data_IF_726208952890
#
_entry.id   IF_726208952890
#
_cell.length_a   1.000
_cell.length_b   1.000
_cell.length_c   1.000
_cell.angle_alpha   90.00
_cell.angle_beta   90.00
_cell.angle_gamma   90.00
#
_symmetry.space_group_name_H-M   'P 1'
#
loop_
_entity.id
_entity.type
_entity.pdbx_description
1 polymer ?
#
# COMPACT_ATOMS: atom_id res chain seq x y z
N UNK A 1 -30.16 13.61 11.42
CA UNK A 1 -29.71 12.50 10.80
C UNK A 1 -29.85 11.57 11.77
N UNK A 2 -31.13 10.92 11.83
CA UNK A 2 -32.07 9.68 12.58
C UNK A 2 -31.98 8.54 12.13
N UNK A 3 -31.06 8.01 11.40
CA UNK A 3 -31.51 6.76 10.38
C UNK A 3 -29.97 5.82 11.24
N UNK A 4 -29.04 6.28 11.70
CA UNK A 4 -27.49 5.05 11.68
C UNK A 4 -28.25 3.98 13.05
N UNK A 5 -29.30 4.03 13.44
CA UNK A 5 -29.45 2.94 14.50
C UNK A 5 -30.52 1.98 13.78
N UNK A 6 -31.00 2.28 13.13
CA UNK A 6 -32.07 1.13 12.53
C UNK A 6 -31.19 0.77 11.19
N UNK A 7 -30.44 1.27 10.50
CA UNK A 7 -29.33 0.49 9.81
C UNK A 7 -28.66 -0.37 10.32
N UNK A 8 -27.78 -0.21 11.79
CA UNK A 8 -27.19 -0.93 12.29
C UNK A 8 -28.20 -2.38 12.79
N UNK A 9 -29.23 -1.80 13.28
CA UNK A 9 -30.35 -2.98 13.83
C UNK A 9 -30.18 -4.00 12.83
N UNK A 10 -30.60 -3.78 11.74
CA UNK A 10 -31.34 -4.38 10.30
C UNK A 10 -30.37 -4.80 10.11
N UNK A 11 -28.73 -4.39 9.87
CA UNK A 11 -27.67 -5.55 9.56
C UNK A 11 -26.90 -6.05 10.50
N UNK A 12 -27.70 -6.11 11.83
CA UNK A 12 -26.78 -6.83 12.77
C UNK A 12 -28.21 -7.90 12.86
N UNK A 13 -29.07 -8.20 12.59
CA UNK A 13 -30.35 -9.14 12.07
C UNK A 13 -30.15 -9.69 11.06
N UNK A 14 -29.82 -9.26 10.24
CA UNK A 14 -29.66 -10.30 8.51
C UNK A 14 -27.99 -10.90 9.09
N UNK A 15 -27.36 -10.41 9.90
CA UNK A 15 -26.16 -11.05 10.03
C UNK A 15 -26.28 -12.18 10.26
N UNK A 16 -27.22 -11.93 11.79
CA UNK A 16 -27.47 -13.39 12.72
C UNK A 16 -28.46 -14.56 11.92
N UNK A 17 -29.31 -13.56 11.32
CA UNK A 17 -30.02 -14.64 10.06
C UNK A 17 -29.22 -15.75 9.32
N UNK A 18 -28.19 -14.72 8.46
CA UNK A 18 -27.27 -15.41 7.57
C UNK A 18 -26.43 -16.19 8.33
N UNK A 19 -26.05 -16.00 9.74
CA UNK A 19 -25.10 -16.96 10.51
C UNK A 19 -25.95 -18.49 10.54
N UNK A 20 -27.48 -18.05 10.76
CA UNK A 20 -28.21 -19.17 11.69
C UNK A 20 -28.33 -20.04 10.13
N UNK A 21 -29.12 -19.90 9.00
CA UNK A 21 -28.79 -20.50 7.81
C UNK A 21 -27.55 -20.91 7.37
N UNK A 22 -26.27 -20.19 7.41
CA UNK A 22 -25.13 -20.97 7.23
C UNK A 22 -25.11 -22.27 8.29
N UNK A 23 -25.54 -21.84 9.78
CA UNK A 23 -24.99 -23.28 10.65
C UNK A 23 -25.91 -24.42 9.97
N UNK A 24 -27.11 -24.20 8.87
CA UNK A 24 -27.87 -25.30 8.92
C UNK A 24 -27.23 -26.35 7.85
N UNK A 25 -26.16 -25.70 7.34
CA UNK A 25 -25.87 -26.40 6.02
C UNK A 25 -24.37 -26.73 5.99
N UNK A 26 -23.79 -27.39 6.90
CA UNK A 26 -22.54 -28.03 7.98
C UNK A 26 -21.35 -28.24 6.79
N UNK A 27 -21.54 -28.87 5.62
CA UNK A 27 -20.69 -29.20 4.19
C UNK A 27 -20.52 -27.65 3.65
N UNK A 28 -21.13 -26.73 3.59
CA UNK A 28 -21.16 -25.61 3.16
C UNK A 28 -20.33 -24.87 3.94
N UNK A 29 -20.59 -24.70 4.97
CA UNK A 29 -19.78 -24.08 6.13
C UNK A 29 -18.48 -24.28 5.72
N UNK A 30 -18.31 -25.34 5.69
CA UNK A 30 -16.62 -26.18 6.16
C UNK A 30 -16.21 -25.73 4.86
N UNK A 31 -16.16 -25.72 3.73
CA UNK A 31 -15.62 -25.76 2.55
C UNK A 31 -15.70 -23.81 2.33
N UNK A 32 -16.24 -22.60 3.09
CA UNK A 32 -16.48 -21.45 2.72
C UNK A 32 -15.06 -20.92 2.80
N UNK A 33 -14.01 -20.83 3.68
CA UNK A 33 -12.35 -19.93 3.17
C UNK A 33 -12.32 -20.79 2.13
N UNK A 34 -12.03 -21.85 2.03
CA UNK A 34 -11.59 -22.36 0.40
C UNK A 34 -12.66 -22.24 -0.58
N UNK A 35 -13.82 -22.12 -0.69
CA UNK A 35 -14.30 -21.39 -1.38
C UNK A 35 -14.03 -19.81 -2.12
N UNK A 36 -13.87 -18.73 -0.75
CA UNK A 36 -13.70 -17.73 -0.60
C UNK A 36 -12.15 -17.69 -1.40
N UNK A 37 -11.31 -18.43 -1.23
CA UNK A 37 -10.32 -18.80 -1.54
C UNK A 37 -9.94 -18.85 -3.00
N UNK A 38 -10.94 -19.23 -3.95
CA UNK A 38 -10.70 -19.64 -5.16
C UNK A 38 -11.91 -18.63 -5.37
N UNK A 39 -12.85 -17.82 -5.32
CA UNK A 39 -13.20 -17.03 -6.03
C UNK A 39 -12.58 -16.11 -6.01
N UNK A 40 -11.51 -15.76 -4.86
CA UNK A 40 -11.20 -14.74 -4.81
C UNK A 40 -9.15 -14.66 -5.79
N UNK A 41 -8.86 -15.56 -6.06
CA UNK A 41 -7.97 -16.01 -7.21
C UNK A 41 -8.35 -15.94 -8.48
N UNK A 42 -9.76 -16.93 -8.50
CA UNK A 42 -10.61 -16.76 -9.91
C UNK A 42 -10.47 -15.48 -10.64
N UNK A 43 -11.03 -13.91 -9.26
CA UNK A 43 -10.94 -12.89 -9.77
C UNK A 43 -10.13 -12.09 -10.21
N UNK A 44 -8.93 -12.35 -9.44
CA UNK A 44 -7.89 -11.92 -10.02
C UNK A 44 -7.22 -12.68 -11.15
N UNK A 45 -7.58 -13.56 -11.75
CA UNK A 45 -7.00 -14.71 -12.84
C UNK A 45 -8.12 -13.46 -13.91
N UNK A 46 -9.42 -13.49 -13.92
CA UNK A 46 -10.31 -12.62 -14.41
C UNK A 46 -10.13 -11.47 -14.98
N UNK A 47 -9.91 -10.67 -13.87
CA UNK A 47 -9.41 -8.96 -14.09
C UNK A 47 -8.38 -9.05 -14.42
N UNK A 48 -7.02 -10.21 -14.25
CA UNK A 48 -5.93 -9.67 -15.15
C UNK A 48 -5.10 -8.74 -14.31
N UNK A 49 -5.47 -7.87 -13.44
CA UNK A 49 -4.71 -6.75 -13.02
C UNK A 49 -3.12 -6.44 -13.78
N UNK A 50 -2.69 -5.43 -14.34
CA UNK A 50 -1.22 -5.42 -14.68
C UNK A 50 -0.67 -4.92 -13.82
N UNK A 51 -1.04 -4.70 -12.49
CA UNK A 51 -0.04 -4.56 -11.54
C UNK A 51 0.51 -6.06 -11.21
N UNK A 52 -0.21 -7.20 -11.29
CA UNK A 52 0.19 -8.35 -11.07
C UNK A 52 1.09 -9.34 -11.75
N UNK A 53 1.51 -9.08 -13.60
CA UNK A 53 1.93 -9.22 -14.31
C UNK A 53 3.37 -8.12 -14.22
N UNK A 54 3.44 -7.16 -13.79
CA UNK A 54 4.65 -6.81 -13.74
C UNK A 54 5.15 -6.68 -12.46
N UNK A 55 4.78 -6.96 -11.13
CA UNK A 55 5.09 -7.60 -10.08
C UNK A 55 5.78 -9.17 -10.88
N UNK A 56 5.44 -10.27 -11.09
CA UNK A 56 6.27 -11.21 -12.01
C UNK A 56 7.23 -10.72 -13.05
N UNK A 57 7.47 -10.17 -14.10
CA UNK A 57 8.15 -9.36 -14.53
C UNK A 57 9.14 -8.92 -13.61
N UNK A 58 8.76 -8.01 -12.56
CA UNK A 58 9.97 -7.41 -11.97
C UNK A 58 10.71 -8.38 -10.79
N UNK A 59 10.29 -9.20 -9.93
CA UNK A 59 10.56 -10.48 -9.50
C UNK A 59 11.63 -11.41 -10.10
N UNK A 60 11.35 -11.55 -11.19
CA UNK A 60 12.17 -12.11 -12.20
C UNK A 60 13.64 -11.53 -12.38
N UNK A 61 13.11 -10.53 -13.24
CA UNK A 61 14.52 -9.59 -13.50
C UNK A 61 15.46 -9.17 -12.25
N UNK A 62 14.69 -9.13 -11.38
CA UNK A 62 15.18 -8.84 -9.39
C UNK A 62 16.55 -10.68 -9.23
N UNK A 63 15.88 -11.24 -9.98
CA UNK A 63 15.98 -12.48 -9.31
C UNK A 63 15.93 -12.90 -7.66
N UNK A 64 14.46 -12.64 -7.47
CA UNK A 64 13.86 -12.42 -5.75
C UNK A 64 12.87 -14.19 -6.33
N UNK A 65 14.26 -15.12 -6.85
CA UNK A 65 13.27 -16.40 -6.84
C UNK A 65 13.05 -17.23 -5.68
N UNK A 66 13.57 -16.75 -4.32
CA UNK A 66 13.47 -17.57 -3.47
C UNK A 66 11.57 -16.81 -2.57
N UNK A 67 11.84 -15.32 -3.25
CA UNK A 67 10.16 -14.93 -3.43
C UNK A 67 9.11 -15.10 -4.29
N UNK A 68 9.25 -15.65 -4.89
CA UNK A 68 8.32 -16.29 -5.99
C UNK A 68 7.75 -17.60 -5.51
N UNK A 69 8.90 -18.66 -5.47
CA UNK A 69 8.75 -20.03 -5.25
C UNK A 69 8.15 -20.32 -3.72
N UNK A 70 8.70 -19.32 -2.43
CA UNK A 70 7.96 -18.86 -1.15
C UNK A 70 6.47 -18.75 -0.99
N UNK A 71 6.06 -17.97 -1.85
CA UNK A 71 4.69 -17.56 -2.51
C UNK A 71 4.16 -18.53 -2.46
N UNK A 72 4.51 -19.27 -3.99
CA UNK A 72 3.59 -20.30 -4.12
C UNK A 72 3.67 -21.43 -3.45
N UNK A 73 4.63 -21.60 -2.82
CA UNK A 73 4.60 -23.02 -1.38
C UNK A 73 3.75 -22.42 -0.49
N UNK A 74 3.50 -20.95 -0.04
CA UNK A 74 3.00 -20.73 0.69
C UNK A 74 1.27 -21.00 0.92
N UNK A 75 1.02 -20.68 -1.01
CA UNK A 75 -0.28 -20.62 -1.23
C UNK A 75 -1.19 -21.99 -1.66
N UNK A 76 -0.16 -22.66 -1.34
CA UNK A 76 -0.17 -24.87 -1.86
C UNK A 76 -0.46 -25.00 -0.83
N UNK A 77 0.11 -24.74 0.54
CA UNK A 77 -0.09 -24.95 2.15
C UNK A 77 -1.38 -24.74 2.46
N UNK A 78 -1.63 -23.23 2.01
CA UNK A 78 -3.10 -22.54 2.51
C UNK A 78 -4.51 -23.56 2.75
N UNK A 79 -4.87 -24.47 1.84
CA UNK A 79 -5.68 -25.69 1.86
C UNK A 79 -5.84 -26.54 2.46
N UNK A 80 -4.10 -26.97 3.13
CA UNK A 80 -3.75 -28.03 4.24
C UNK A 80 -3.87 -27.30 5.23
N UNK A 81 -3.98 -25.97 5.25
CA UNK A 81 -4.12 -25.24 6.87
C UNK A 81 -5.93 -25.83 7.19
N UNK A 82 -6.66 -25.19 6.22
CA UNK A 82 -7.87 -25.45 6.39
C UNK A 82 -8.45 -26.60 6.59
N UNK A 83 -8.35 -27.61 6.15
CA UNK A 83 -8.38 -29.19 6.45
C UNK A 83 -7.94 -29.25 7.60
N UNK A 84 -6.73 -29.43 8.14
CA UNK A 84 -6.32 -29.73 9.08
C UNK A 84 -6.88 -29.18 10.66
N UNK A 85 -7.13 -27.97 10.16
CA UNK A 85 -8.19 -26.64 11.56
C UNK A 85 -9.58 -27.19 11.53
N UNK A 86 -10.06 -27.52 10.32
CA UNK A 86 -12.22 -27.85 10.04
C UNK A 86 -12.24 -29.44 10.50
N UNK A 87 -11.39 -30.11 9.58
CA UNK A 87 -11.86 -31.93 9.63
C UNK A 87 -11.78 -32.51 10.32
N UNK A 88 -13.36 -32.93 11.40
CA UNK A 88 -12.75 -33.67 12.46
C UNK A 88 -11.90 -35.44 12.43
N UNK A 89 -12.97 -35.94 10.81
CA UNK A 89 -12.51 -37.20 10.45
C UNK A 89 -12.39 -37.47 9.10
N UNK A 90 -12.15 -37.00 8.04
CA UNK A 90 -12.19 -37.27 6.61
C UNK A 90 -10.93 -37.05 5.79
N UNK A 91 -10.19 -37.90 5.34
CA UNK A 91 -8.99 -38.20 4.36
C UNK A 91 -9.80 -37.04 3.53
N UNK A 92 -9.08 -36.17 3.07
CA UNK A 92 -8.89 -35.04 2.29
C UNK A 92 -9.72 -36.33 0.84
N UNK A 93 -10.63 -35.79 0.23
CA UNK A 93 -11.10 -36.21 -1.35
C UNK A 93 -9.94 -35.52 -2.07
N UNK A 94 -9.64 -36.88 -3.19
CA UNK A 94 -8.95 -36.27 -4.50
C UNK A 94 -9.21 -34.59 -4.44
N UNK A 95 -10.77 -34.92 -5.08
CA UNK A 95 -11.38 -33.48 -5.42
C UNK A 95 -11.35 -32.02 -4.54
N UNK A 96 -11.47 -32.49 -3.42
CA UNK A 96 -11.26 -30.94 -2.36
C UNK A 96 -9.75 -30.90 -2.25
N UNK A 97 -8.93 -31.89 -3.17
CA UNK A 97 -6.97 -31.43 -3.08
C UNK A 97 -6.77 -30.30 -4.37
N UNK A 98 -8.04 -30.97 -5.41
CA UNK A 98 -7.27 -30.56 -6.70
C UNK A 98 -8.47 -29.02 -6.88
N UNK A 99 -9.85 -29.00 -5.81
CA UNK A 99 -10.23 -27.58 -5.51
C UNK A 99 -9.37 -26.17 -4.83
N UNK A 100 -8.71 -27.16 -3.89
CA UNK A 100 -7.50 -26.36 -3.23
C UNK A 100 -6.80 -26.54 -3.72
N UNK A 101 -5.98 -26.50 -4.87
CA UNK A 101 -4.82 -26.23 -5.54
C UNK A 101 -5.19 -25.54 -6.66
N UNK A 102 -6.05 -25.21 -6.75
CA UNK A 102 -6.82 -23.77 -8.37
C UNK A 102 -6.20 -22.86 -7.78
N UNK A 103 -6.32 -21.91 -6.29
CA UNK A 103 -5.63 -20.57 -6.68
C UNK A 103 -4.13 -20.77 -6.78
N UNK A 104 -3.49 -21.71 -6.63
CA UNK A 104 -2.18 -21.32 -6.59
C UNK A 104 -1.42 -22.18 -7.59
N UNK A 105 -2.26 -22.96 -8.68
CA UNK A 105 -2.13 -23.19 -10.11
C UNK A 105 -2.52 -22.03 -10.77
N UNK A 106 -3.60 -21.33 -10.77
CA UNK A 106 -4.67 -20.25 -11.50
C UNK A 106 -3.65 -18.76 -11.14
N UNK A 107 -2.82 -18.83 -9.85
CA UNK A 107 -1.84 -17.63 -10.00
C UNK A 107 -0.50 -18.00 -10.07
N UNK A 108 -0.05 -19.10 -10.30
CA UNK A 108 1.18 -19.58 -11.43
C UNK A 108 1.02 -19.59 -12.78
N UNK A 109 0.18 -19.75 -13.58
CA UNK A 109 -0.52 -19.90 -15.04
C UNK A 109 -0.38 -18.09 -15.03
N UNK A 110 -0.71 -17.24 -14.24
CA UNK A 110 -0.21 -16.01 -14.53
C UNK A 110 1.15 -15.53 -14.75
N UNK A 111 1.44 -16.39 -13.80
CA UNK A 111 3.14 -16.05 -14.04
C UNK A 111 3.74 -16.01 -15.19
N UNK A 112 3.24 -17.62 -15.27
CA UNK A 112 3.98 -18.32 -16.90
C UNK A 112 3.09 -16.96 -17.87
N UNK A 113 1.89 -16.80 -17.99
CA UNK A 113 1.85 -16.15 -19.44
C UNK A 113 2.45 -14.46 -18.97
N UNK A 114 2.86 -13.97 -18.28
CA UNK A 114 3.60 -12.77 -17.38
C UNK A 114 5.14 -13.23 -17.69
N UNK A 115 5.62 -14.34 -17.48
CA UNK A 115 7.18 -14.36 -17.16
C UNK A 115 7.63 -15.65 -17.49
N UNK A 116 7.59 -16.55 -18.30
CA UNK A 116 7.38 -17.91 -18.80
C UNK A 116 8.56 -18.85 -17.60
N UNK A 117 9.72 -17.84 -17.55
CA UNK A 117 10.75 -18.63 -16.28
C UNK A 117 10.41 -18.59 -14.84
N UNK A 118 9.02 -18.07 -14.50
CA UNK A 118 8.51 -18.54 -13.26
C UNK A 118 7.94 -20.10 -13.35
N UNK A 119 7.69 -20.62 -14.43
CA UNK A 119 7.38 -22.25 -14.85
C UNK A 119 8.25 -23.21 -13.69
N UNK A 120 9.51 -22.22 -14.00
CA UNK A 120 10.49 -23.22 -13.03
C UNK A 120 10.51 -23.33 -11.64
N UNK A 121 10.16 -22.22 -10.87
CA UNK A 121 9.81 -22.29 -9.65
C UNK A 121 8.10 -22.96 -8.76
N UNK A 122 7.25 -21.88 -9.64
CA UNK A 122 6.01 -21.98 -9.23
C UNK A 122 5.95 -23.65 -9.13
N UNK A 123 6.27 -24.44 -10.07
CA UNK A 123 5.66 -25.70 -10.56
C UNK A 123 6.42 -26.70 -9.29
N UNK A 124 7.29 -26.62 -9.01
CA UNK A 124 8.29 -27.16 -8.27
C UNK A 124 7.65 -27.06 -6.71
N UNK A 125 7.54 -25.94 -6.39
CA UNK A 125 7.07 -25.09 -5.37
C UNK A 125 5.33 -25.74 -4.89
N UNK A 126 4.53 -25.47 -6.05
CA UNK A 126 3.67 -26.27 -5.55
C UNK A 126 3.17 -27.33 -5.22
N UNK A 127 4.18 -28.27 -6.26
CA UNK A 127 4.50 -29.82 -5.79
C UNK A 127 5.19 -30.16 -4.61
N UNK A 128 5.94 -29.39 -4.23
CA UNK A 128 6.35 -29.49 -3.16
C UNK A 128 5.28 -29.22 -1.63
N UNK A 129 4.67 -28.00 -1.90
CA UNK A 129 3.86 -27.75 -1.23
C UNK A 129 2.97 -28.54 -1.25
N UNK A 130 2.09 -29.31 -2.00
CA UNK A 130 1.50 -30.30 -2.07
C UNK A 130 1.73 -31.89 -1.37
N UNK A 131 2.89 -31.83 -1.60
CA UNK A 131 3.76 -33.39 -1.09
C UNK A 131 3.93 -33.45 0.18
N UNK A 132 4.33 -32.01 1.22
CA UNK A 132 4.22 -31.81 1.97
C UNK A 132 3.07 -31.83 3.14
N UNK A 133 2.05 -31.25 2.18
CA UNK A 133 0.59 -31.33 2.77
C UNK A 133 0.27 -32.85 2.88
N UNK A 134 0.27 -33.56 1.68
CA UNK A 134 -0.75 -34.38 1.38
C UNK A 134 0.45 -35.95 2.84
N UNK A 135 1.37 -35.73 2.57
CA UNK A 135 2.51 -36.76 3.34
C UNK A 135 2.96 -36.42 4.81
N UNK A 136 2.79 -35.17 5.57
CA UNK A 136 3.00 -34.84 6.63
C UNK A 136 2.58 -35.81 7.71
N UNK A 137 3.41 -35.79 8.66
CA UNK A 137 2.78 -36.50 9.65
C UNK A 137 1.46 -35.78 10.60
N UNK A 138 1.38 -34.55 10.08
CA UNK A 138 0.36 -34.18 10.64
C UNK A 138 -1.17 -34.52 10.15
N UNK A 139 -1.10 -35.33 8.50
CA UNK A 139 -1.87 -35.39 8.02
C UNK A 139 -2.68 -37.54 8.89
N UNK A 140 -2.37 -37.78 10.05
CA UNK A 140 -2.49 -38.76 9.96
C UNK A 140 -3.55 -38.54 11.57
N UNK A 141 -4.15 -40.42 12.15
CA UNK A 141 -4.98 -39.93 12.55
C UNK A 141 -5.45 -39.50 13.86
N UNK A 142 -4.38 -39.08 14.78
CA UNK A 142 -4.36 -38.88 15.91
C UNK A 142 -5.06 -37.38 16.49
N UNK A 143 -6.02 -36.75 15.85
CA UNK A 143 -6.79 -35.63 15.49
C UNK A 143 -7.10 -34.44 16.49
N UNK A 144 -7.33 -34.67 17.89
CA UNK A 144 -7.92 -33.91 18.71
C UNK A 144 -6.09 -33.18 19.37
N UNK A 145 -5.39 -33.60 19.49
CA UNK A 145 -4.42 -33.38 20.40
C UNK A 145 -3.67 -32.06 19.20
N UNK A 146 -3.68 -32.32 17.79
CA UNK A 146 -3.03 -31.35 16.97
C UNK A 146 -3.63 -30.62 16.36
N UNK A 147 -4.98 -30.82 16.23
CA UNK A 147 -5.76 -28.99 16.03
C UNK A 147 -5.13 -28.04 17.02
N UNK A 148 -4.99 -28.10 18.15
CA UNK A 148 -4.42 -27.27 19.20
C UNK A 148 -2.93 -26.62 18.49
N UNK A 149 -2.37 -27.99 18.83
CA UNK A 149 -1.04 -27.95 18.48
C UNK A 149 -0.63 -27.25 16.65
N UNK A 150 -1.33 -27.08 15.67
CA UNK A 150 -1.25 -26.99 14.79
C UNK A 150 -1.85 -25.07 14.57
N UNK A 151 -2.80 -24.75 15.46
CA UNK A 151 -2.95 -23.24 15.59
C UNK A 151 -1.71 -22.82 16.66
N UNK A 152 -1.76 -23.62 17.68
CA UNK A 152 -0.37 -22.93 18.55
C UNK A 152 0.93 -22.57 17.53
N UNK A 153 0.87 -23.09 16.62
CA UNK A 153 2.18 -23.44 15.88
C UNK A 153 2.06 -22.15 15.09
N UNK A 154 0.95 -22.28 14.32
CA UNK A 154 1.06 -21.16 13.26
C UNK A 154 0.64 -19.80 13.99
N UNK A 155 -0.24 -19.79 15.12
CA UNK A 155 -0.16 -18.55 16.19
C UNK A 155 1.34 -18.05 16.60
N UNK A 156 2.17 -18.90 17.28
CA UNK A 156 3.54 -18.85 17.64
C UNK A 156 4.38 -18.41 16.03
N UNK A 157 3.81 -18.67 15.14
CA UNK A 157 4.59 -18.30 13.67
C UNK A 157 4.51 -16.92 13.20
N UNK A 158 3.11 -16.52 13.17
CA UNK A 158 2.54 -15.16 13.14
C UNK A 158 2.74 -14.02 14.19
N UNK A 159 2.70 -14.77 15.17
CA UNK A 159 3.40 -13.91 16.77
C UNK A 159 4.64 -13.74 16.18
N UNK A 160 5.68 -14.22 16.12
CA UNK A 160 7.02 -14.04 15.45
C UNK A 160 7.25 -13.32 14.59
N UNK A 161 6.67 -13.08 13.46
CA UNK A 161 6.82 -12.61 11.71
C UNK A 161 6.52 -11.18 12.27
N UNK A 162 5.00 -11.20 13.46
CA UNK A 162 4.55 -9.67 13.50
C UNK A 162 5.42 -9.35 14.50
N UNK A 163 6.93 -9.98 15.22
CA UNK A 163 7.33 -8.66 16.30
C UNK A 163 8.61 -8.78 15.31
N UNK A 164 9.28 -9.70 14.27
CA UNK A 164 10.34 -8.98 13.51
C UNK A 164 9.68 -7.94 12.92
N UNK A 165 7.97 -8.22 11.93
CA UNK A 165 7.80 -6.50 11.41
C UNK A 165 7.39 -5.38 12.25
N UNK A 166 7.66 -5.21 13.35
CA UNK A 166 7.36 -4.66 14.21
C UNK A 166 8.50 -3.95 14.48
N UNK A 167 9.97 -4.90 14.82
CA UNK A 167 11.56 -4.13 14.74
C UNK A 167 11.99 -3.32 13.47
N UNK A 168 11.28 -4.08 12.29
CA UNK A 168 11.61 -3.79 10.62
C UNK A 168 10.50 -3.96 9.88
N UNK A 169 9.95 -2.96 9.91
CA UNK A 169 8.38 -2.81 9.09
C UNK A 169 8.60 -2.80 7.49
N UNK A 170 9.97 -2.62 7.02
CA UNK A 170 9.97 -1.96 5.69
C UNK A 170 10.88 -2.87 5.06
N UNK A 171 12.22 -2.91 5.68
CA UNK A 171 13.35 -4.04 5.34
C UNK A 171 12.82 -5.43 4.82
N UNK A 172 11.97 -5.65 5.90
CA UNK A 172 12.39 -7.46 6.13
C UNK A 172 10.79 -7.28 5.12
N UNK A 173 9.45 -6.78 5.04
CA UNK A 173 8.49 -6.70 4.00
C UNK A 173 9.60 -6.85 2.37
N UNK A 174 10.20 -6.02 2.62
CA UNK A 174 10.95 -6.11 0.78
C UNK A 174 11.91 -7.35 0.68
N UNK A 175 12.91 -7.42 1.80
CA UNK A 175 13.30 -8.85 1.56
C UNK A 175 12.32 -10.50 1.40
N UNK A 176 11.02 -10.42 1.91
CA UNK A 176 10.07 -11.07 1.54
C UNK A 176 9.52 -11.46 0.31
N UNK A 177 9.04 -10.02 -0.19
CA UNK A 177 8.64 -9.48 -1.58
C UNK A 177 7.25 -9.55 -1.34
N UNK A 178 6.54 -9.09 -2.40
CA UNK A 178 4.81 -8.66 -2.58
C UNK A 178 4.46 -9.73 -2.48
N UNK A 179 4.70 -10.97 -3.15
CA UNK A 179 3.70 -12.46 -3.42
C UNK A 179 3.88 -13.26 -2.03
N UNK A 180 5.23 -13.47 -1.59
CA UNK A 180 5.34 -14.11 -0.33
C UNK A 180 4.05 -12.92 0.66
N UNK A 181 4.44 -11.51 1.15
CA UNK A 181 3.24 -11.12 2.19
C UNK A 181 1.96 -11.39 1.64
N UNK A 182 1.64 -11.37 0.41
CA UNK A 182 0.36 -11.16 0.14
C UNK A 182 -0.48 -13.02 0.73
N UNK A 183 0.61 -14.15 -0.19
CA UNK A 183 0.41 -15.25 0.22
C UNK A 183 0.08 -15.52 1.56
N UNK A 184 0.90 -14.61 2.99
CA UNK A 184 0.83 -14.99 4.38
C UNK A 184 -0.22 -14.58 4.93
N UNK A 185 -1.08 -13.14 3.91
CA UNK A 185 -1.94 -12.43 4.13
C UNK A 185 -3.32 -12.92 4.42
N UNK A 186 -3.46 -13.69 2.68
CA UNK A 186 -4.33 -14.41 2.60
C UNK A 186 -4.56 -16.00 3.19
N UNK A 187 -3.31 -16.65 3.80
CA UNK A 187 -3.22 -17.53 5.14
C UNK A 187 -4.05 -17.07 6.19
N UNK A 188 -3.35 -16.07 6.60
CA UNK A 188 -4.02 -15.05 7.89
C UNK A 188 -5.77 -14.70 7.37
N UNK A 189 -6.15 -14.01 7.04
CA UNK A 189 -7.55 -14.23 6.74
C UNK A 189 -8.13 -15.19 6.54
N UNK A 190 -7.69 -16.31 6.04
CA UNK A 190 -8.38 -17.71 6.06
C UNK A 190 -8.31 -18.38 7.56
N UNK A 191 -7.39 -18.08 8.47
CA UNK A 191 -7.45 -18.88 9.70
C UNK A 191 -8.16 -17.76 10.31
N UNK A 192 -8.49 -17.01 10.38
CA UNK A 192 -9.24 -15.45 11.06
C UNK A 192 -10.60 -16.46 10.65
N UNK A 193 -11.42 -16.80 9.35
CA UNK A 193 -12.12 -16.88 8.97
C UNK A 193 -12.63 -18.16 9.63
N UNK A 194 -12.05 -19.25 9.48
CA UNK A 194 -11.82 -20.52 9.81
C UNK A 194 -11.94 -20.51 11.36
N UNK A 195 -11.33 -19.56 12.23
CA UNK A 195 -11.92 -19.47 13.40
C UNK A 195 -13.56 -18.93 13.50
N UNK A 196 -13.44 -18.35 13.03
CA UNK A 196 -14.89 -17.53 13.00
C UNK A 196 -16.03 -18.60 13.23
N UNK A 197 -16.02 -19.36 12.15
CA UNK A 197 -16.88 -20.26 11.88
C UNK A 197 -17.11 -21.54 12.18
N UNK A 198 -15.65 -21.65 13.26
CA UNK A 198 -15.37 -22.83 14.33
C UNK A 198 -15.84 -22.39 15.66
N UNK A 199 -16.03 -21.13 15.87
CA UNK A 199 -16.22 -20.69 17.51
C UNK A 199 -17.45 -19.32 16.91
N UNK A 200 -18.44 -19.92 16.48
CA UNK A 200 -19.23 -18.54 16.25
C UNK A 200 -19.81 -18.04 17.41
N UNK A 201 -19.96 -18.92 18.13
CA UNK A 201 -20.17 -17.91 19.80
C UNK A 201 -19.39 -16.67 20.15
N UNK A 202 -18.26 -17.44 20.27
CA UNK A 202 -17.24 -16.55 20.54
C UNK A 202 -16.95 -15.57 19.71
N UNK A 203 -16.76 -15.94 18.02
CA UNK A 203 -16.34 -14.67 17.66
C UNK A 203 -18.04 -13.98 17.35
N UNK A 204 -19.37 -14.02 17.58
CA UNK A 204 -20.14 -12.84 17.80
C UNK A 204 -19.74 -12.27 19.38
N UNK A 205 -19.53 -12.87 20.12
CA UNK A 205 -18.97 -12.09 20.99
C UNK A 205 -18.02 -10.82 21.64
N UNK A 206 -17.06 -11.34 20.52
CA UNK A 206 -16.06 -10.57 20.37
C UNK A 206 -16.36 -9.94 19.38
N UNK A 207 -16.98 -10.25 18.07
CA UNK A 207 -17.95 -8.91 17.14
C UNK A 207 -18.78 -7.44 18.50
N UNK A 208 -19.25 -8.47 19.18
CA UNK A 208 -20.56 -7.18 20.14
C UNK A 208 -19.62 -6.71 21.20
N UNK A 209 -17.95 -7.09 21.40
CA UNK A 209 -17.01 -5.98 22.27
C UNK A 209 -16.67 -5.11 21.06
N UNK A 210 -16.50 -5.67 20.14
CA UNK A 210 -15.24 -4.78 19.20
C UNK A 210 -16.40 -4.03 18.95
N UNK A 211 -17.73 -4.00 18.37
CA UNK A 211 -18.22 -2.85 17.95
C UNK A 211 -18.90 -1.85 18.87
N UNK A 212 -18.86 -2.37 19.86
CA UNK A 212 -19.19 -2.07 21.38
C UNK A 212 -17.79 -0.81 21.55
N UNK A 213 -16.45 -1.32 21.37
CA UNK A 213 -15.39 -0.14 21.55
C UNK A 213 -15.32 0.14 20.71
N UNK A 214 -15.46 0.20 19.58
CA UNK A 214 -15.49 0.83 17.56
C UNK A 214 -16.84 2.08 17.92
N UNK A 215 -17.67 2.01 18.66
CA UNK A 215 -18.50 2.47 18.56
C UNK A 215 -17.99 3.95 19.47
N UNK A 216 -16.82 4.12 20.38
CA UNK A 216 -16.93 4.42 21.10
C UNK A 216 -14.95 5.41 20.90
N UNK A 217 -14.53 4.71 20.05
CA UNK A 217 -13.16 5.02 18.90
C UNK A 217 -13.34 5.99 17.91
N UNK A 218 -13.75 6.79 18.30
CA UNK A 218 -14.07 8.22 17.05
C UNK A 218 -12.70 8.32 16.19
N UNK A 219 -11.37 7.69 16.17
CA UNK A 219 -9.95 7.84 15.94
C UNK A 219 -10.22 8.37 14.18
N UNK A 220 -9.94 9.24 13.92
CA UNK A 220 -9.79 9.68 12.56
C UNK A 220 -8.29 10.12 12.69
N UNK A 221 -7.42 9.92 12.29
CA UNK A 221 -6.06 10.14 12.05
C UNK A 221 -6.19 11.83 11.82
N UNK A 222 -5.89 12.46 12.41
CA UNK A 222 -5.70 13.95 12.62
C UNK A 222 -4.34 14.21 11.56
N UNK A 223 -3.78 14.44 10.87
CA UNK A 223 -3.00 15.21 10.51
C UNK A 223 -2.76 16.79 11.16
N UNK A 224 -1.65 16.52 12.01
CA UNK A 224 -1.98 17.81 12.66
C UNK A 224 -1.50 18.97 12.37
N UNK A 225 -1.98 19.96 11.58
CA UNK A 225 -1.75 20.82 11.33
C UNK A 225 -0.61 21.86 11.89
N UNK A 226 0.33 21.89 11.43
CA UNK A 226 1.70 22.55 12.45
C UNK A 226 1.62 24.31 12.82
N UNK A 227 1.90 24.84 13.51
CA UNK A 227 1.64 26.26 13.99
C UNK A 227 2.44 27.02 12.91
N UNK A 228 3.12 26.67 12.09
CA UNK A 228 3.90 27.30 10.77
C UNK A 228 3.35 28.97 10.63
N UNK A 229 4.75 29.38 9.69
CA UNK A 229 3.98 30.75 9.31
C UNK A 229 2.99 30.23 8.19
N UNK A 230 2.23 31.37 8.10
CA UNK A 230 1.34 31.42 7.12
C UNK A 230 2.15 31.33 5.73
N UNK A 231 1.52 30.37 4.60
CA UNK A 231 2.34 30.44 3.75
C UNK A 231 1.79 31.82 2.12
N UNK A 232 3.28 32.15 1.52
CA UNK A 232 2.58 33.42 1.09
C UNK A 232 1.77 33.92 0.43
N UNK A 233 1.01 34.90 0.11
CA UNK A 233 -0.06 34.42 -0.75
C UNK A 233 0.73 34.91 -2.38
N UNK A 234 -0.31 34.45 -3.41
CA UNK A 234 -0.22 34.33 -4.52
C UNK A 234 0.96 35.06 -5.36
N UNK A 235 0.41 36.82 -4.76
CA UNK A 235 1.22 38.03 -5.52
C UNK A 235 2.90 37.74 -5.29
N UNK A 236 2.60 37.94 -3.56
CA UNK A 236 4.19 37.33 -2.96
C UNK A 236 4.76 36.06 -3.61
N UNK A 237 4.16 34.95 -4.02
CA UNK A 237 4.58 33.84 -4.05
C UNK A 237 5.12 34.61 -5.81
N UNK A 238 4.34 34.61 -6.50
CA UNK A 238 4.92 35.48 -8.29
C UNK A 238 6.01 36.25 -8.22
N UNK A 239 5.87 37.13 -6.97
CA UNK A 239 6.94 38.18 -7.27
C UNK A 239 8.54 37.59 -6.50
N UNK A 240 8.33 36.37 -5.59
CA UNK A 240 9.67 35.99 -5.07
C UNK A 240 10.46 34.71 -6.19
N UNK A 241 9.24 34.25 -7.13
CA UNK A 241 9.85 33.34 -7.88
C UNK A 241 10.16 34.18 -9.34
N UNK A 242 9.98 35.27 -9.88
CA UNK A 242 10.19 36.63 -10.52
C UNK A 242 11.50 36.81 -10.00
N UNK A 243 11.51 37.49 -8.87
CA UNK A 243 12.74 37.41 -8.13
C UNK A 243 13.94 36.85 -7.64
N UNK A 244 13.98 35.39 -8.49
CA UNK A 244 15.10 34.45 -8.36
C UNK A 244 15.39 34.29 -10.15
N UNK A 245 14.70 34.93 -10.95
CA UNK A 245 14.78 34.87 -12.03
C UNK A 245 15.25 35.70 -13.03
N UNK A 246 15.90 37.17 -12.60
CA UNK A 246 16.35 38.79 -13.07
C UNK A 246 16.75 37.99 -14.12
N UNK A 247 17.78 37.12 -14.65
CA UNK A 247 18.70 37.23 -15.83
C UNK A 247 18.11 36.57 -17.19
N UNK A 248 16.84 35.94 -16.38
CA UNK A 248 16.07 34.88 -17.42
C UNK A 248 14.97 36.30 -18.31
N UNK A 249 14.55 37.23 -17.21
CA UNK A 249 13.85 38.65 -17.35
C UNK A 249 14.43 39.28 -18.38
N UNK A 250 15.89 40.11 -18.38
CA UNK A 250 16.42 40.41 -19.20
C UNK A 250 16.44 39.88 -20.56
N UNK A 251 16.46 38.80 -20.44
CA UNK A 251 16.90 37.43 -21.60
C UNK A 251 15.81 37.51 -22.72
N UNK A 252 14.42 37.56 -22.11
CA UNK A 252 13.25 38.01 -22.63
C UNK A 252 12.86 38.85 -22.97
N UNK A 253 13.20 40.24 -22.53
CA UNK A 253 12.67 41.88 -22.43
C UNK A 253 13.58 42.24 -23.80
N UNK A 254 15.22 41.48 -23.77
CA UNK A 254 15.97 42.12 -25.09
C UNK A 254 15.23 41.14 -26.58
N UNK A 255 14.83 39.72 -26.18
CA UNK A 255 13.90 39.23 -27.44
C UNK A 255 12.85 39.95 -27.47
N UNK A 256 12.34 40.53 -27.01
CA UNK A 256 10.70 41.22 -27.35
C UNK A 256 9.90 40.27 -26.77
N UNK A 257 10.36 39.29 -25.90
CA UNK A 257 9.16 38.28 -25.72
C UNK A 257 8.53 38.14 -24.14
N UNK A 258 7.92 37.64 -24.04
CA UNK A 258 7.47 37.55 -22.92
C UNK A 258 7.84 36.43 -21.69
N UNK A 259 7.71 36.45 -20.89
CA UNK A 259 8.78 35.09 -19.91
C UNK A 259 8.09 34.45 -19.50
N UNK A 260 7.66 32.53 -20.15
CA UNK A 260 7.16 32.08 -20.10
C UNK A 260 6.73 31.32 -18.52
N UNK A 261 5.29 31.41 -17.96
CA UNK A 261 4.97 30.74 -16.55
C UNK A 261 4.60 29.76 -16.65
N UNK A 262 4.91 28.43 -16.39
CA UNK A 262 4.37 27.06 -16.76
C UNK A 262 3.70 26.36 -15.32
N UNK A 263 2.84 26.19 -15.48
CA UNK A 263 1.99 25.20 -14.70
C UNK A 263 2.04 23.97 -14.75
N UNK A 264 2.70 23.03 -14.08
CA UNK A 264 2.75 21.80 -14.70
C UNK A 264 1.14 20.82 -13.85
N UNK A 265 0.51 20.33 -14.55
CA UNK A 265 -0.24 19.28 -13.33
C UNK A 265 -0.46 17.53 -13.33
N UNK A 266 -0.79 17.07 -12.46
CA UNK A 266 -0.92 15.67 -12.76
C UNK A 266 -2.14 14.90 -12.28
N UNK A 267 -2.92 14.05 -13.21
CA UNK A 267 -3.96 13.33 -12.33
C UNK A 267 -3.81 12.33 -11.31
N UNK A 268 -4.84 12.06 -10.47
CA UNK A 268 -4.49 10.73 -9.73
C UNK A 268 -4.43 9.81 -10.41
N UNK A 269 -3.90 8.72 -9.57
CA UNK A 269 -4.02 7.10 -10.20
C UNK A 269 -2.85 6.28 -9.62
N UNK A 270 -3.29 6.41 -8.05
CA UNK A 270 -2.40 5.60 -7.34
C UNK A 270 -1.08 5.56 -7.81
N UNK A 271 0.09 4.19 -7.84
CA UNK A 271 1.42 4.03 -8.14
C UNK A 271 1.47 4.77 -9.49
N UNK A 272 0.83 3.83 -10.52
CA UNK A 272 1.07 4.58 -11.85
C UNK A 272 1.16 5.99 -12.22
N UNK A 273 0.26 7.00 -12.22
CA UNK A 273 -0.02 8.08 -11.95
C UNK A 273 1.54 8.89 -11.14
N UNK A 274 1.60 8.01 -10.42
CA UNK A 274 3.37 8.33 -9.63
C UNK A 274 4.22 8.07 -10.39
N UNK A 275 4.20 7.84 -11.51
CA UNK A 275 5.17 6.89 -12.35
C UNK A 275 5.27 7.80 -13.40
N UNK A 276 3.77 7.93 -14.00
CA UNK A 276 3.65 8.79 -15.03
C UNK A 276 4.06 10.27 -15.26
N UNK A 277 4.09 10.48 -14.16
CA UNK A 277 4.03 12.29 -13.33
C UNK A 277 5.63 11.95 -13.37
N UNK A 278 6.13 11.35 -12.49
CA UNK A 278 7.61 11.59 -12.62
C UNK A 278 8.15 11.40 -13.64
N UNK A 279 8.10 10.23 -14.52
CA UNK A 279 8.62 9.82 -15.75
C UNK A 279 8.70 10.76 -16.70
N UNK A 280 7.39 11.72 -17.13
CA UNK A 280 7.17 12.66 -17.74
C UNK A 280 7.97 13.90 -17.61
N UNK A 281 7.60 14.11 -15.90
CA UNK A 281 8.23 15.42 -15.20
C UNK A 281 9.70 15.43 -15.58
N UNK A 282 10.32 14.17 -15.61
CA UNK A 282 12.04 13.74 -15.83
C UNK A 282 12.41 13.95 -17.00
N UNK A 283 11.28 13.32 -18.27
CA UNK A 283 11.42 13.28 -19.48
C UNK A 283 11.69 14.72 -20.25
N UNK A 284 10.64 15.85 -19.62
CA UNK A 284 10.58 17.24 -19.91
C UNK A 284 11.91 17.85 -19.52
N UNK A 285 12.30 17.89 -18.04
CA UNK A 285 13.90 18.35 -18.05
C UNK A 285 14.89 17.80 -18.31
N UNK A 286 15.16 16.60 -18.63
CA UNK A 286 16.18 15.58 -19.21
C UNK A 286 16.49 16.45 -20.90
N UNK A 287 15.44 16.50 -21.81
CA UNK A 287 15.18 17.60 -22.91
C UNK A 287 15.48 18.71 -22.77
N UNK A 288 14.87 19.67 -21.90
CA UNK A 288 14.94 20.98 -21.60
C UNK A 288 15.28 21.39 -20.14
N UNK A 289 16.77 20.79 -19.71
CA UNK A 289 16.91 21.72 -18.02
C UNK A 289 16.27 23.08 -17.93
N UNK A 290 16.15 23.77 -18.86
CA UNK A 290 15.51 25.17 -18.58
C UNK A 290 14.49 25.12 -18.33
N UNK A 291 13.55 24.18 -18.10
CA UNK A 291 12.13 24.16 -17.94
C UNK A 291 11.92 23.84 -16.48
N UNK A 292 12.76 23.77 -15.91
CA UNK A 292 12.33 23.87 -14.31
C UNK A 292 12.86 25.68 -13.83
N UNK A 293 13.46 25.95 -14.15
CA UNK A 293 13.52 27.91 -14.11
C UNK A 293 12.04 28.75 -14.83
N UNK A 294 11.18 27.96 -15.37
CA UNK A 294 10.31 28.11 -15.73
C UNK A 294 8.87 27.47 -15.26
N UNK A 295 9.01 26.16 -14.34
CA UNK A 295 8.01 26.41 -13.55
C UNK A 295 7.63 26.64 -12.25
N UNK A 296 6.45 27.38 -12.20
CA UNK A 296 6.11 28.20 -10.81
C UNK A 296 5.56 27.17 -10.07
N UNK A 297 4.82 26.08 -10.40
CA UNK A 297 3.72 25.23 -9.78
C UNK A 297 3.90 24.10 -10.65
N UNK A 298 3.57 23.46 -9.47
CA UNK A 298 3.73 21.66 -9.45
C UNK A 298 2.34 21.49 -9.02
N UNK A 299 1.30 20.32 -9.54
CA UNK A 299 -0.09 20.42 -9.16
C UNK A 299 -0.53 18.93 -9.19
N UNK A 300 -0.57 18.43 -8.10
CA UNK A 300 -0.32 16.76 -8.20
C UNK A 300 -2.19 16.05 -7.46
N UNK A 301 -2.90 15.48 -8.15
CA UNK A 301 -4.09 14.69 -7.01
C UNK A 301 -3.21 12.88 -7.02
N UNK A 302 -3.32 13.19 -5.26
CA UNK A 302 -3.34 11.79 -4.78
C UNK A 302 -1.86 11.05 -5.66
N UNK A 303 -1.91 10.00 -6.05
CA UNK A 303 -0.62 9.71 -6.74
C UNK A 303 0.42 10.43 -7.98
N UNK A 304 -0.74 11.16 -8.37
CA UNK A 304 0.65 12.44 -9.43
C UNK A 304 0.63 12.96 -8.63
N UNK A 305 0.77 13.29 -7.76
CA UNK A 305 1.12 14.37 -6.57
C UNK A 305 3.02 13.53 -5.99
N UNK A 306 2.81 12.39 -5.71
CA UNK A 306 4.18 11.69 -5.57
C UNK A 306 4.87 11.51 -6.42
N UNK A 307 5.09 11.78 -7.72
CA UNK A 307 5.73 11.62 -8.90
C UNK A 307 6.24 12.62 -8.91
N UNK A 308 5.93 14.25 -8.40
CA UNK A 308 6.70 15.37 -8.51
C UNK A 308 7.34 15.71 -7.13
N UNK A 309 6.94 14.82 -5.68
CA UNK A 309 7.95 14.45 -4.85
C UNK A 309 9.27 14.17 -5.15
N UNK A 310 8.95 12.91 -5.97
CA UNK A 310 9.97 11.71 -5.70
C UNK A 310 10.95 12.49 -7.57
N UNK A 311 10.46 13.49 -8.10
CA UNK A 311 11.44 14.37 -9.23
C UNK A 311 11.87 14.92 -8.66
N UNK A 312 11.46 16.02 -7.83
CA UNK A 312 12.50 17.05 -7.23
C UNK A 312 13.34 16.25 -6.05
N UNK A 313 12.63 15.48 -5.27
CA UNK A 313 13.73 14.65 -4.77
C UNK A 313 14.97 13.95 -5.32
N UNK A 314 14.94 13.68 -6.72
CA UNK A 314 16.25 13.16 -7.56
C UNK A 314 16.61 13.97 -8.46
N UNK A 315 16.16 15.35 -8.57
CA UNK A 315 16.58 16.08 -9.24
C UNK A 315 17.74 16.72 -8.59
N UNK A 316 18.71 17.13 -9.64
CA UNK A 316 20.39 17.56 -9.24
C UNK A 316 19.80 18.76 -9.88
N UNK A 317 20.79 20.18 -9.31
CA UNK A 317 20.96 21.52 -9.85
C UNK A 317 20.52 21.59 -11.39
N UNK A 318 19.86 22.45 -11.69
CA UNK A 318 19.88 22.74 -12.99
C UNK A 318 21.46 23.46 -13.57
N UNK A 319 22.41 23.01 -13.88
CA UNK A 319 23.21 23.84 -14.45
C UNK A 319 22.50 24.81 -15.74
N UNK A 320 22.87 25.93 -16.26
CA UNK A 320 22.48 26.49 -17.37
C UNK A 320 22.79 26.34 -18.50
N UNK A 321 22.26 25.06 -18.88
CA UNK A 321 22.44 23.86 -20.32
C UNK A 321 21.16 24.26 -21.19
N UNK A 322 21.38 24.47 -22.73
CA UNK A 322 20.25 24.28 -23.24
C UNK A 322 19.68 23.33 -23.60
N UNK A 323 18.68 23.62 -24.09
CA UNK A 323 17.58 22.28 -24.32
C UNK A 323 18.26 21.14 -25.93
N UNK A 324 18.31 19.83 -25.05
CA UNK A 324 18.78 19.02 -25.75
C UNK A 324 17.77 18.11 -26.79
N UNK A 325 17.53 17.84 -28.09
CA UNK A 325 17.43 17.06 -28.60
C UNK A 325 17.52 15.32 -28.74
N UNK A 326 18.53 14.78 -27.52
CA UNK A 326 19.17 13.84 -26.86
C UNK A 326 17.56 12.83 -26.42
N UNK A 327 17.48 11.90 -26.41
CA UNK A 327 16.48 11.25 -26.23
C UNK A 327 16.53 10.63 -24.28
N UNK A 328 15.94 11.10 -24.07
CA UNK A 328 16.05 11.20 -21.90
C UNK A 328 16.54 9.36 -22.17
N UNK A 329 17.43 9.60 -21.23
CA UNK A 329 17.76 7.87 -20.61
C UNK A 329 17.61 7.45 -20.39
N UNK A 330 17.27 6.01 -20.46
CA UNK A 330 16.08 4.71 -20.01
C UNK A 330 16.41 4.65 -18.34
N UNK A 331 17.21 5.74 -17.73
CA UNK A 331 17.66 5.16 -16.73
C UNK A 331 16.37 5.77 -15.43
N UNK A 332 15.27 4.95 -15.35
CA UNK A 332 14.79 4.89 -14.26
C UNK A 332 15.35 4.61 -12.99
N UNK A 333 15.62 5.66 -12.23
CA UNK A 333 16.26 5.79 -10.97
C UNK A 333 15.54 3.85 -10.14
N UNK A 334 16.52 3.31 -9.33
CA UNK A 334 16.66 2.06 -8.91
C UNK A 334 15.38 2.31 -7.77
N UNK A 335 15.27 3.36 -7.07
CA UNK A 335 14.63 3.74 -5.82
C UNK A 335 13.16 4.10 -6.63
N UNK A 336 12.71 4.20 -7.75
CA UNK A 336 11.39 4.22 -8.11
C UNK A 336 11.02 2.75 -8.72
N UNK A 337 11.75 1.60 -9.46
CA UNK A 337 11.50 0.36 -9.54
C UNK A 337 11.33 -0.43 -7.76
N UNK A 338 12.12 0.90 -7.01
CA UNK A 338 12.30 0.05 -5.73
C UNK A 338 10.71 -0.71 -5.01
N UNK A 339 11.11 -1.83 -3.97
CA UNK A 339 9.43 -2.01 -3.86
C UNK A 339 8.70 -1.34 -2.91
N UNK A 340 7.95 -0.55 -3.31
CA UNK A 340 7.34 0.30 -2.36
C UNK A 340 6.10 -0.29 -1.92
N UNK A 341 5.56 -1.31 -2.49
CA UNK A 341 4.17 -2.29 -1.98
C UNK A 341 4.65 -3.65 -1.38
N UNK A 342 5.25 -4.26 -0.92
CA UNK A 342 5.52 -4.98 0.28
C UNK A 342 5.46 -4.42 1.69
N UNK A 343 6.16 -3.49 2.05
CA UNK A 343 5.93 -2.91 3.30
C UNK A 343 4.41 -2.17 3.36
N UNK A 344 3.40 -1.67 2.70
CA UNK A 344 2.81 -1.44 2.76
C UNK A 344 1.57 -2.52 2.38
N UNK A 345 1.62 -3.58 1.70
CA UNK A 345 1.17 -4.99 1.81
C UNK A 345 0.75 -5.55 3.16
N UNK A 346 2.61 -5.64 3.55
CA UNK A 346 2.98 -6.09 5.17
C UNK A 346 2.35 -5.68 6.39
N UNK A 347 1.94 -4.15 6.40
CA UNK A 347 1.32 -3.28 6.96
C UNK A 347 -0.18 -3.80 6.64
N UNK A 348 -0.71 -3.76 5.45
CA UNK A 348 -2.53 -3.88 5.13
C UNK A 348 -2.85 -4.97 5.28
N UNK A 349 -2.31 -6.50 5.29
CA UNK A 349 -2.71 -7.68 5.68
C UNK A 349 -2.10 -8.86 6.85
N UNK A 350 -1.29 -8.25 7.48
CA UNK A 350 -0.60 -8.55 8.20
C UNK A 350 -0.55 -8.08 9.96
N UNK A 351 -0.17 -6.79 9.62
CA UNK A 351 -0.67 -5.70 11.19
C UNK A 351 -2.11 -5.10 10.86
N UNK A 352 -2.62 -4.58 10.22
CA UNK A 352 -3.73 -4.01 10.62
C UNK A 352 -5.31 -5.03 10.58
N UNK A 353 -5.09 -6.15 10.08
CA UNK A 353 -5.97 -6.87 10.66
C UNK A 353 -5.70 -7.33 12.04
N UNK A 354 -4.92 -7.35 12.77
CA UNK A 354 -4.49 -7.40 14.40
C UNK A 354 -4.87 -6.53 14.81
N UNK A 355 -4.64 -5.19 14.35
CA UNK A 355 -5.21 -4.34 15.13
C UNK A 355 -6.48 -3.78 14.99
N UNK A 356 -7.51 -4.09 14.18
CA UNK A 356 -8.75 -3.73 13.93
C UNK A 356 -9.53 -4.89 14.93
N UNK A 357 -8.65 -6.55 15.12
CA UNK A 357 -8.94 -7.21 16.05
C UNK A 357 -8.31 -6.50 17.73
N UNK A 358 -8.03 -5.92 17.56
CA UNK A 358 -7.42 -5.50 19.04
C UNK A 358 -7.55 -3.83 19.16
N UNK A 359 -8.84 -3.41 19.25
CA UNK A 359 -8.91 -1.98 19.05
C UNK A 359 -8.41 -0.99 20.11
N UNK A 360 -7.66 -1.53 21.09
CA UNK A 360 -6.76 -0.66 22.37
C UNK A 360 -4.90 -0.55 21.56
N UNK A 361 -5.67 -1.26 20.45
CA UNK A 361 -3.67 -1.60 19.92
C UNK A 361 -3.25 -0.34 18.47
N UNK A 362 -4.16 0.63 18.45
CA UNK A 362 -4.41 1.52 16.86
C UNK A 362 -2.82 2.20 17.45
N UNK A 363 -1.80 1.70 18.17
CA UNK A 363 -0.89 2.69 18.00
C UNK A 363 0.21 2.28 16.82
N UNK A 364 -0.47 1.32 16.14
CA UNK A 364 0.31 0.65 15.07
C UNK A 364 0.69 1.69 13.45
N UNK A 365 1.63 2.08 13.02
CA UNK A 365 1.62 2.56 11.75
C UNK A 365 0.55 2.79 11.13
N UNK A 366 -0.08 3.58 9.90
CA UNK A 366 -1.24 3.39 9.05
C UNK A 366 -0.11 2.82 8.02
N UNK A 367 -1.11 2.23 6.69
CA UNK A 367 -0.47 2.42 5.60
C UNK A 367 0.28 3.62 4.97
N UNK A 368 -0.21 4.74 4.79
CA UNK A 368 0.76 6.23 4.43
C UNK A 368 1.78 6.13 5.26
N UNK A 369 1.95 6.07 6.53
CA UNK A 369 2.89 6.74 7.36
C UNK A 369 3.83 5.44 6.79
N UNK A 370 3.60 3.88 6.74
CA UNK A 370 4.10 3.06 6.27
C UNK A 370 5.10 3.10 4.46
N UNK A 371 4.15 3.62 3.58
CA UNK A 371 4.49 3.78 2.34
C UNK A 371 5.24 5.54 2.80
N UNK A 372 5.20 6.42 3.29
CA UNK A 372 6.01 7.57 3.58
C UNK A 372 7.47 7.58 4.12
N UNK A 373 7.32 6.42 5.01
CA UNK A 373 8.81 6.18 5.49
C UNK A 373 9.61 5.27 4.58
N UNK A 374 8.78 4.15 3.57
CA UNK A 374 9.72 3.54 2.75
C UNK A 374 10.03 4.34 1.91
N UNK A 375 8.91 5.92 1.27
CA UNK A 375 9.81 6.46 0.54
C UNK A 375 11.08 7.63 0.70
N UNK A 376 11.07 7.53 1.92
CA UNK A 376 12.22 8.01 2.71
C UNK A 376 13.39 7.38 2.61
N UNK A 377 13.14 6.16 2.62
CA UNK A 377 14.14 5.26 2.70
C UNK A 377 14.71 5.16 1.28
N UNK A 378 13.68 5.24 0.33
CA UNK A 378 14.54 5.12 -1.14
C UNK A 378 15.06 6.87 -1.11
N UNK A 379 14.20 7.93 -1.37
CA UNK A 379 14.52 9.20 -1.72
C UNK A 379 15.51 9.82 -0.82
N UNK A 380 15.92 9.26 0.37
CA UNK A 380 16.65 9.97 1.22
C UNK A 380 15.78 10.91 1.99
N UNK A 381 16.43 11.93 3.28
CA UNK A 381 15.53 12.85 3.56
C UNK A 381 14.57 13.64 3.30
N UNK A 382 13.33 13.52 3.88
CA UNK A 382 11.96 14.38 3.08
C UNK A 382 12.19 15.78 2.78
N UNK A 383 13.10 16.33 4.02
CA UNK A 383 13.20 17.49 4.75
C UNK A 383 13.76 18.86 3.74
N UNK A 384 13.79 18.49 2.35
CA UNK A 384 14.10 19.02 1.36
C UNK A 384 13.24 19.13 0.53
N UNK A 385 12.55 18.13 0.35
CA UNK A 385 11.34 17.37 -0.81
C UNK A 385 10.12 19.18 -0.94
N UNK A 386 10.07 19.54 0.72
CA UNK A 386 8.71 20.78 0.67
C UNK A 386 9.68 22.00 0.77
N UNK A 387 10.63 22.04 -0.21
CA UNK A 387 11.45 23.39 0.25
C UNK A 387 10.58 24.36 0.07
N UNK A 388 10.38 25.37 0.59
CA UNK A 388 9.50 26.85 -0.69
C UNK A 388 10.66 27.56 -1.05
N UNK A 389 11.65 27.20 -1.32
CA UNK A 389 13.22 27.92 -1.84
C UNK A 389 12.19 28.46 -3.16
N UNK A 390 12.83 29.96 -3.52
CA UNK A 390 12.17 30.93 -4.42
C UNK A 390 12.80 30.04 -5.73
N UNK A 391 14.05 29.77 -5.96
CA UNK A 391 14.05 28.88 -7.49
C UNK A 391 13.19 27.62 -7.96
N UNK A 392 12.91 26.74 -6.85
CA UNK A 392 11.98 26.08 -6.90
C UNK A 392 10.27 26.02 -7.41
N UNK A 393 10.21 25.46 -7.80
CA UNK A 393 8.27 25.36 -7.94
C UNK A 393 7.87 25.14 -7.31
N UNK A 394 6.54 25.73 -6.41
CA UNK A 394 5.91 25.51 -5.85
C UNK A 394 5.23 24.06 -5.79
N UNK A 395 5.24 23.07 -4.77
CA UNK A 395 4.50 22.06 -4.99
C UNK A 395 2.96 22.13 -4.33
N UNK A 396 2.25 21.73 -4.92
CA UNK A 396 0.31 21.85 -4.66
C UNK A 396 0.12 20.55 -4.48
N UNK A 397 0.02 19.84 -3.68
CA UNK A 397 -1.37 18.38 -3.61
C UNK A 397 -2.39 18.69 -3.08
N UNK A 398 -3.15 18.31 -3.94
CA UNK A 398 -4.68 18.32 -4.32
C UNK A 398 -5.33 16.84 -3.84
N UNK A 399 -5.76 16.82 -2.78
CA UNK A 399 -6.45 15.64 -1.98
C UNK A 399 -8.22 15.91 -1.74
N UNK A 400 -8.70 14.88 -0.70
CA UNK A 400 -9.97 14.98 -0.27
C UNK A 400 -10.32 15.12 1.14
N UNK A 401 -10.58 15.85 1.87
CA UNK A 401 -11.26 15.28 3.45
C UNK A 401 -12.18 14.53 3.54
N UNK A 402 -11.70 13.00 4.09
CA UNK A 402 -12.28 12.04 3.94
C UNK A 402 -13.51 12.27 4.99
N UNK A 403 -13.39 13.51 5.90
CA UNK A 403 -15.28 13.53 6.93
C UNK A 403 -16.10 14.65 5.87
N UNK A 404 -15.74 15.46 5.30
CA UNK A 404 -16.72 16.51 4.37
C UNK A 404 -16.61 16.43 3.31
N UNK A 405 -15.92 14.69 2.51
CA UNK A 405 -16.03 15.34 0.91
C UNK A 405 -15.13 16.42 -0.03
N UNK A 406 -14.96 17.25 0.75
CA UNK A 406 -14.75 18.82 0.21
C UNK A 406 -13.69 18.37 -0.19
N UNK A 407 -12.76 19.05 -0.97
CA UNK A 407 -11.51 19.17 -1.87
C UNK A 407 -10.28 20.05 -0.76
N UNK A 408 -9.41 19.10 -0.91
CA UNK A 408 -8.40 20.05 0.64
C UNK A 408 -7.05 20.16 -0.55
N UNK A 409 -6.34 21.15 -0.37
CA UNK A 409 -4.82 22.18 -1.39
C UNK A 409 -3.84 21.91 0.14
N UNK A 410 -3.01 21.23 -0.08
CA UNK A 410 -1.46 21.34 0.38
C UNK A 410 -0.60 22.25 0.01
N UNK A 411 -0.44 23.69 0.20
CA UNK A 411 0.26 24.49 -0.68
C UNK A 411 1.53 25.26 0.62
N UNK A 412 2.52 25.63 -0.56
CA UNK A 412 3.34 26.93 0.06
C UNK A 412 2.70 27.86 0.18
N UNK A 413 2.09 27.96 -1.16
CA UNK A 413 1.01 29.15 -1.53
C UNK A 413 0.11 29.63 -0.79
N UNK A 414 -1.00 30.49 -0.18
CA UNK A 414 -2.15 30.89 -0.16
C UNK A 414 -3.23 31.37 -1.19
N UNK A 415 -4.13 31.39 -0.95
CA UNK A 415 -5.03 31.76 -2.15
C UNK A 415 -6.26 32.36 -1.45
N UNK A 416 -6.43 33.34 -2.03
CA UNK A 416 -7.00 34.36 -1.43
C UNK A 416 -8.45 34.27 -2.42
N UNK A 417 -9.68 33.97 -1.54
CA UNK A 417 -10.92 33.99 -2.47
C UNK A 417 -11.21 33.02 -3.14
N UNK A 418 -11.10 31.13 -3.02
CA UNK A 418 -10.70 30.03 -3.47
C UNK A 418 -12.84 29.34 -2.74
N UNK A 419 -13.72 30.23 -2.86
CA UNK A 419 -14.77 29.19 -2.76
C UNK A 419 -14.67 28.02 -1.60
N UNK A 420 -14.93 27.19 -2.43
CA UNK A 420 -15.43 25.64 -1.70
C UNK A 420 -14.01 24.88 -1.47
N UNK A 421 -12.77 25.82 -1.91
CA UNK A 421 -11.60 24.86 -1.44
C UNK A 421 -10.83 25.49 -0.15
N UNK A 422 -10.33 24.40 0.83
CA UNK A 422 -9.79 24.44 2.18
C UNK A 422 -8.59 24.48 1.73
N UNK A 423 -7.50 25.67 1.81
CA UNK A 423 -6.48 25.47 1.63
C UNK A 423 -5.51 25.58 2.64
N UNK A 424 -4.86 24.64 3.14
CA UNK A 424 -3.41 24.15 4.11
C UNK A 424 -2.63 24.40 4.30
N UNK A 425 -1.67 25.58 4.38
CA UNK A 425 -0.49 25.51 4.50
C UNK A 425 0.42 24.61 5.08
N UNK A 426 1.49 24.67 4.48
CA UNK A 426 2.06 23.39 4.66
C UNK A 426 3.33 24.47 5.64
N UNK A 427 3.04 24.21 6.64
CA UNK A 427 4.28 25.01 7.80
C UNK A 427 5.16 25.02 7.57
N UNK A 428 6.61 25.90 7.18
CA UNK A 428 7.87 25.31 7.49
C UNK A 428 8.12 26.27 8.47
N UNK A 429 8.87 24.49 9.20
CA UNK A 429 9.70 24.72 10.29
C UNK A 429 11.01 24.97 9.97
N UNK A 430 11.03 26.48 11.11
CA UNK A 430 12.31 26.82 10.97
C UNK A 430 14.02 26.10 11.36
N UNK A 431 14.85 26.07 10.18
CA UNK A 431 15.87 24.85 10.53
C UNK A 431 16.62 24.90 11.57
N UNK A 432 15.98 25.71 12.84
CA UNK A 432 17.24 25.95 13.97
C UNK A 432 16.88 25.19 15.42
N UNK A 433 15.37 24.74 15.48
CA UNK A 433 14.68 23.62 17.02
C UNK A 433 15.81 22.22 16.20
N UNK A 434 16.78 22.10 17.13
CA UNK A 434 17.42 20.22 16.89
C UNK A 434 16.30 20.01 17.54
N UNK A 435 15.85 18.48 17.13
CA UNK A 435 15.59 17.36 17.56
C UNK A 435 15.80 16.82 18.78
N UNK A 436 15.42 17.63 19.85
CA UNK A 436 15.36 16.36 21.47
C UNK A 436 14.43 15.67 21.24
N UNK A 437 15.37 14.24 21.09
CA UNK A 437 14.75 12.89 21.14
C UNK A 437 13.80 12.72 22.14
N UNK A 438 12.94 13.31 22.52
CA UNK A 438 11.26 13.04 22.93
C UNK A 438 10.84 11.84 22.75
N UNK A 439 11.70 10.57 22.03
CA UNK A 439 10.79 9.59 22.29
C UNK A 439 11.23 8.83 23.24
N UNK A 440 11.52 8.62 24.62
CA UNK A 440 11.55 8.07 25.67
C UNK A 440 9.97 7.29 26.53
N UNK A 441 10.12 6.03 25.96
CA UNK A 441 9.04 4.78 27.17
C UNK A 441 7.64 5.42 26.41
N UNK A 442 7.25 4.33 26.27
CA UNK A 442 6.42 3.20 26.95
C UNK A 442 6.25 1.98 25.91
#
# INVERSE_FOLDING_TARGET
>A
MPSTGFSILAGLAAAVLLLLAIVKHRWFVRRLPLLFLCTFVILLWLIHPAQLTDIFVAMIDRQQYAGIAGGFFILALIPFVIVVVRLDDTRLSICDTIVCLLPAVGLAGLGVLSAQRSAFLSVPAILAGWAIARWSPLASPGIVARKSTVLAILGLFYGVLLLYLAFDPIRFPIALGPLVIFSLGLLLLTLIITAILQHPISALCFLLVWLAVAAFDKQFATIPIGDGQPGRNTQEALKTWLAARHDAIDRYRKAKRPLPLIIMSAEGGGIYAAAHSFLGYRALTHYCPQLKTHVFATIGVSGGALGFVMERALSRPVAHTQCRDEVAPNDVPDTIIADLLSPVLANLLLRQPIAWLMPFWNRLPDGGSTLAETLSLALGPARDMLSNKPEDAALLFVTTDARAGSRVVFSPIRFEGSGDVRPFSIAEKQSGAAFTRSFMRL
#
